data_IF_762411932817
#
_entry.id   IF_762411932817
#
_cell.length_a   1.000
_cell.length_b   1.000
_cell.length_c   1.000
_cell.angle_alpha   90.00
_cell.angle_beta   90.00
_cell.angle_gamma   90.00
#
_symmetry.space_group_name_H-M   'P 1'
#
loop_
_entity.id
_entity.type
_entity.pdbx_description
1 polymer ?
#
# COMPACT_ATOMS: atom_id res chain seq x y z
N UNK A 1 54.21 -37.83 -2.23
CA UNK A 1 52.42 -37.74 -2.90
C UNK A 1 51.43 -36.53 -2.25
N UNK A 2 51.59 -36.57 -1.15
CA UNK A 2 50.49 -35.46 -0.58
C UNK A 2 50.92 -33.99 -0.60
N UNK A 3 52.01 -33.18 -0.94
CA UNK A 3 52.71 -32.16 -1.43
C UNK A 3 52.41 -31.98 -2.72
N UNK A 4 52.30 -33.18 -3.91
CA UNK A 4 51.98 -32.96 -5.10
C UNK A 4 50.46 -32.70 -5.17
N UNK A 5 49.52 -34.09 -4.10
CA UNK A 5 47.69 -33.55 -4.65
C UNK A 5 47.80 -32.17 -3.75
N UNK A 6 47.81 -31.37 -2.91
CA UNK A 6 48.02 -30.29 -2.08
C UNK A 6 48.23 -29.16 -3.42
N UNK A 7 49.63 -28.77 -4.09
CA UNK A 7 50.01 -28.25 -5.07
C UNK A 7 48.85 -28.50 -6.54
N UNK A 8 48.39 -29.46 -6.40
CA UNK A 8 47.38 -30.09 -8.09
C UNK A 8 46.11 -29.11 -7.35
N UNK A 9 45.86 -29.14 -6.10
CA UNK A 9 44.24 -28.57 -5.75
C UNK A 9 44.16 -27.34 -5.31
N UNK A 10 45.82 -26.67 -5.28
CA UNK A 10 45.66 -25.15 -5.45
C UNK A 10 45.66 -24.92 -6.40
N UNK A 11 46.18 -25.08 -7.32
CA UNK A 11 45.91 -25.13 -9.00
C UNK A 11 44.99 -25.24 -9.41
N UNK A 12 43.53 -26.16 -9.64
CA UNK A 12 41.96 -25.75 -9.67
C UNK A 12 41.69 -25.12 -9.08
N UNK A 13 41.86 -24.56 -8.17
CA UNK A 13 40.68 -23.71 -6.92
C UNK A 13 41.38 -22.37 -7.92
N UNK A 14 42.48 -22.05 -8.47
CA UNK A 14 42.03 -20.79 -9.61
C UNK A 14 41.66 -20.53 -10.57
N UNK A 15 40.97 -22.00 -11.21
CA UNK A 15 40.00 -21.89 -12.07
C UNK A 15 38.31 -21.04 -11.85
N UNK A 16 38.10 -21.37 -10.38
CA UNK A 16 37.00 -21.04 -9.96
C UNK A 16 36.50 -19.66 -9.75
N UNK A 17 37.41 -18.59 -10.23
CA UNK A 17 37.03 -17.11 -9.99
C UNK A 17 36.67 -17.13 -11.31
N UNK A 18 34.78 -17.06 -11.54
CA UNK A 18 34.29 -16.78 -11.93
C UNK A 18 33.85 -15.15 -12.00
N UNK A 19 34.26 -15.29 -13.82
CA UNK A 19 33.78 -13.31 -13.78
C UNK A 19 32.44 -12.86 -13.98
N UNK A 20 31.82 -12.70 -12.82
CA UNK A 20 30.28 -11.91 -13.05
C UNK A 20 30.64 -10.89 -14.00
N UNK A 21 29.84 -11.32 -15.28
CA UNK A 21 29.82 -10.00 -16.04
C UNK A 21 28.30 -9.03 -16.51
N UNK A 22 28.39 -8.38 -15.09
CA UNK A 22 27.68 -7.24 -14.73
C UNK A 22 26.52 -6.73 -16.41
N UNK A 23 25.35 -7.79 -16.89
CA UNK A 23 24.70 -7.20 -17.89
C UNK A 23 23.90 -6.03 -17.68
N UNK A 24 24.35 -5.04 -18.10
CA UNK A 24 23.67 -3.53 -18.07
C UNK A 24 22.31 -3.36 -19.56
N UNK A 25 21.70 -3.56 -18.96
CA UNK A 25 20.30 -3.57 -19.45
C UNK A 25 20.02 -2.31 -19.86
N UNK A 26 20.43 -1.48 -20.57
CA UNK A 26 19.35 -0.07 -21.05
C UNK A 26 17.66 -0.18 -21.58
N UNK A 27 17.64 0.04 -20.35
CA UNK A 27 15.64 0.52 -20.46
C UNK A 27 15.45 1.47 -20.36
N UNK A 28 14.39 1.64 -21.58
CA UNK A 28 13.66 2.54 -21.91
C UNK A 28 13.12 3.22 -20.63
N UNK A 29 13.41 4.45 -20.07
CA UNK A 29 12.59 5.20 -19.26
C UNK A 29 11.99 6.40 -19.86
N UNK A 30 10.57 5.73 -19.19
CA UNK A 30 9.21 6.94 -19.25
C UNK A 30 9.19 7.88 -18.51
N UNK A 31 8.59 9.06 -19.44
CA UNK A 31 9.06 10.43 -19.35
C UNK A 31 8.12 10.67 -17.16
N UNK A 32 8.67 11.27 -16.40
CA UNK A 32 8.55 11.14 -15.11
C UNK A 32 6.65 11.60 -15.06
N UNK A 33 6.08 10.35 -14.42
CA UNK A 33 4.79 11.63 -14.05
C UNK A 33 4.45 11.41 -12.90
N UNK A 34 3.04 12.27 -11.97
CA UNK A 34 3.61 12.81 -11.00
C UNK A 34 2.54 11.71 -10.40
N UNK A 35 2.74 11.51 -8.96
CA UNK A 35 2.60 10.44 -8.38
C UNK A 35 1.62 11.27 -6.97
N UNK A 36 0.55 10.77 -6.64
CA UNK A 36 -0.28 11.30 -5.21
C UNK A 36 -0.97 10.24 -4.48
N UNK A 37 0.18 10.52 -3.56
CA UNK A 37 -0.16 9.31 -2.19
C UNK A 37 -1.10 10.10 -2.04
N UNK A 38 -2.54 10.02 -1.82
CA UNK A 38 -4.10 10.66 -1.05
C UNK A 38 -4.82 9.84 -0.16
N UNK A 39 -4.24 9.03 0.97
CA UNK A 39 -4.68 7.86 1.76
C UNK A 39 -4.84 8.65 2.91
N UNK A 40 -6.35 9.08 3.40
CA UNK A 40 -6.89 10.10 4.22
C UNK A 40 -7.20 8.73 5.15
N UNK A 41 -6.58 8.15 6.53
CA UNK A 41 -6.63 7.14 7.53
C UNK A 41 -6.77 7.73 8.84
N UNK A 42 -8.22 7.59 9.34
CA UNK A 42 -8.48 7.83 10.67
C UNK A 42 -8.84 6.68 11.19
N UNK A 43 -7.72 6.69 12.17
CA UNK A 43 -7.92 5.97 13.45
C UNK A 43 -8.58 6.09 14.67
N UNK A 44 -9.75 5.20 14.00
CA UNK A 44 -11.03 4.97 15.37
C UNK A 44 -10.76 5.67 16.67
N UNK A 45 -11.98 6.38 17.07
CA UNK A 45 -11.77 6.78 18.71
C UNK A 45 -10.30 7.68 18.74
N UNK A 46 -9.94 8.59 17.55
CA UNK A 46 -8.81 9.54 17.67
C UNK A 46 -9.66 10.63 16.95
N UNK A 47 -9.32 12.27 16.92
CA UNK A 47 -9.42 12.91 16.80
C UNK A 47 -10.11 13.37 14.52
N UNK A 48 -8.39 12.31 14.42
CA UNK A 48 -8.39 12.15 12.50
C UNK A 48 -8.09 13.98 12.45
N UNK A 49 -7.29 14.63 13.17
CA UNK A 49 -6.97 16.10 12.86
C UNK A 49 -6.10 15.95 11.66
N UNK A 50 -4.92 15.47 12.27
CA UNK A 50 -3.80 14.87 11.63
C UNK A 50 -3.65 14.32 10.03
N UNK A 51 -3.64 14.35 9.13
CA UNK A 51 -3.23 13.66 7.85
C UNK A 51 -2.43 14.24 6.88
N UNK A 52 -2.01 13.23 5.86
CA UNK A 52 -0.04 13.65 5.44
C UNK A 52 -1.06 12.87 3.93
N UNK A 53 -0.43 13.72 2.92
CA UNK A 53 -0.30 13.54 1.46
C UNK A 53 0.68 13.31 1.20
N UNK A 54 1.27 12.70 0.02
CA UNK A 54 2.49 12.51 -0.06
C UNK A 54 2.74 12.23 -1.79
N UNK A 55 3.49 13.99 -2.40
CA UNK A 55 3.94 13.62 -3.79
C UNK A 55 5.22 13.53 -4.42
N UNK A 56 5.00 12.44 -5.57
CA UNK A 56 6.47 12.37 -5.52
C UNK A 56 6.31 12.29 -7.32
N UNK A 57 7.78 11.96 -8.02
CA UNK A 57 7.64 11.49 -9.56
C UNK A 57 7.78 10.06 -9.62
N UNK A 58 7.63 9.34 -10.53
CA UNK A 58 7.64 8.37 -11.02
C UNK A 58 9.69 8.68 -11.85
N UNK A 59 10.42 7.27 -11.06
CA UNK A 59 11.88 7.36 -11.66
C UNK A 59 11.92 6.36 -12.50
N UNK A 60 13.24 5.70 -12.68
CA UNK A 60 13.89 4.73 -13.51
C UNK A 60 13.64 3.50 -12.59
N UNK A 61 13.34 2.04 -13.05
CA UNK A 61 13.65 0.96 -13.02
C UNK A 61 15.20 0.76 -11.94
N UNK A 62 15.99 1.34 -12.68
CA UNK A 62 17.39 1.23 -11.44
C UNK A 62 17.86 2.27 -10.77
N UNK A 63 16.77 3.23 -10.57
CA UNK A 63 17.10 4.61 -10.13
C UNK A 63 16.64 3.89 -8.34
N UNK A 64 17.85 4.78 -7.87
CA UNK A 64 17.76 4.58 -6.13
C UNK A 64 16.78 5.38 -5.43
N UNK A 65 16.70 6.36 -6.20
CA UNK A 65 15.64 7.98 -5.50
C UNK A 65 14.53 8.03 -6.39
N UNK A 66 13.45 8.17 -5.41
CA UNK A 66 12.07 8.99 -5.54
C UNK A 66 11.98 10.24 -5.78
N UNK A 67 12.30 11.17 -6.77
CA UNK A 67 11.99 12.35 -6.84
C UNK A 67 10.81 12.81 -6.21
N UNK A 68 11.06 13.88 -5.11
CA UNK A 68 9.88 14.42 -4.38
C UNK A 68 9.35 15.58 -5.25
N UNK A 69 7.89 16.11 -4.40
CA UNK A 69 7.39 17.01 -5.82
C UNK A 69 7.37 18.52 -4.20
N UNK A 70 8.00 19.30 -4.85
CA UNK A 70 7.65 20.56 -4.32
C UNK A 70 7.12 21.63 -4.28
N UNK A 71 6.36 22.72 -3.69
CA UNK A 71 5.98 24.11 -4.32
C UNK A 71 4.30 23.47 -4.74
N UNK A 72 3.96 22.41 -4.42
CA UNK A 72 2.81 22.56 -4.77
C UNK A 72 1.39 22.83 -3.80
N UNK A 73 0.02 22.97 -4.25
CA UNK A 73 -0.83 23.74 -3.52
C UNK A 73 -1.76 22.54 -3.38
N UNK A 74 -1.53 21.87 -2.02
CA UNK A 74 -2.62 20.93 -1.81
C UNK A 74 -3.79 21.46 -0.59
N UNK A 75 -5.20 21.13 -1.19
CA UNK A 75 -6.53 21.28 -0.26
C UNK A 75 -6.89 20.50 -0.37
N UNK A 76 -8.48 19.82 0.60
CA UNK A 76 -9.27 18.84 0.64
C UNK A 76 -10.39 19.59 0.80
N UNK A 77 -11.44 19.72 0.46
CA UNK A 77 -13.01 20.30 0.92
C UNK A 77 -13.93 19.25 1.36
N UNK A 78 -14.55 19.61 1.89
CA UNK A 78 -15.65 18.46 2.51
C UNK A 78 -16.97 18.76 2.03
N UNK A 79 -18.19 17.90 1.93
CA UNK A 79 -19.71 18.32 1.31
C UNK A 79 -20.15 19.59 1.79
N UNK A 80 -19.59 20.17 2.64
CA UNK A 80 -20.12 21.48 3.41
C UNK A 80 -19.10 22.70 2.81
N UNK A 81 -18.19 22.71 2.09
CA UNK A 81 -17.26 23.02 1.20
C UNK A 81 -15.84 23.79 2.21
N UNK A 82 -16.15 23.46 3.62
CA UNK A 82 -15.30 23.67 4.52
C UNK A 82 -13.77 22.93 3.94
N UNK A 83 -12.75 24.30 3.96
CA UNK A 83 -11.32 23.49 3.37
C UNK A 83 -10.16 23.31 4.51
N UNK A 84 -9.43 22.69 3.47
CA UNK A 84 -8.86 22.01 4.96
C UNK A 84 -7.09 21.97 4.30
N UNK A 85 -6.27 22.54 4.70
CA UNK A 85 -5.00 22.91 3.86
C UNK A 85 -3.78 21.50 4.33
N UNK A 86 -3.42 21.12 3.52
CA UNK A 86 -2.26 20.94 3.44
C UNK A 86 -0.52 21.31 3.05
N UNK A 87 -0.01 21.63 4.49
CA UNK A 87 1.09 22.83 4.22
C UNK A 87 2.34 21.42 3.86
N UNK A 88 3.00 22.11 3.16
CA UNK A 88 4.39 21.12 2.78
C UNK A 88 5.32 21.13 3.72
N UNK A 89 5.79 20.03 4.20
CA UNK A 89 7.17 19.68 4.82
C UNK A 89 8.52 19.68 3.94
N UNK A 90 9.27 20.82 4.23
CA UNK A 90 10.35 20.94 3.40
C UNK A 90 11.23 19.41 3.12
N UNK A 91 12.03 19.63 1.88
CA UNK A 91 12.84 18.49 1.22
C UNK A 91 11.88 16.73 1.93
N UNK A 92 10.42 16.62 1.83
CA UNK A 92 9.94 15.24 2.07
C UNK A 92 9.25 15.02 0.83
N UNK A 93 8.43 15.87 0.07
CA UNK A 93 7.14 15.72 -0.63
C UNK A 93 5.75 15.43 0.22
N UNK A 94 6.13 15.35 1.38
CA UNK A 94 4.52 15.64 2.59
C UNK A 94 4.46 16.47 2.52
N UNK A 95 2.84 16.41 2.69
CA UNK A 95 2.16 17.69 2.92
C UNK A 95 1.41 17.32 3.89
N UNK A 96 1.26 18.48 5.13
CA UNK A 96 0.23 17.91 6.09
C UNK A 96 -0.84 18.71 6.59
N UNK A 97 -1.71 17.96 7.21
CA UNK A 97 -2.95 18.83 7.34
C UNK A 97 -2.67 18.34 9.26
N UNK A 98 -3.29 19.68 9.79
CA UNK A 98 -3.31 19.27 11.67
C UNK A 98 -4.78 19.55 12.00
N UNK A 99 -5.69 20.06 11.05
CA UNK A 99 -7.20 20.20 10.88
C UNK A 99 -8.20 19.84 10.72
N UNK A 100 -7.56 18.70 10.03
CA UNK A 100 -8.96 17.80 9.07
C UNK A 100 -10.05 17.66 10.05
N UNK A 101 -11.16 17.29 9.64
CA UNK A 101 -12.42 16.78 9.98
C UNK A 101 -13.53 15.88 9.41
N UNK A 102 -12.85 14.61 10.00
CA UNK A 102 -13.47 13.47 9.35
C UNK A 102 -14.82 13.33 9.99
N UNK A 103 -15.39 12.87 8.72
CA UNK A 103 -17.13 12.84 9.21
C UNK A 103 -17.41 11.32 8.41
N UNK A 104 -17.51 10.69 8.97
CA UNK A 104 -18.69 9.38 8.09
C UNK A 104 -19.56 9.57 7.24
N UNK A 105 -19.24 8.97 6.02
CA UNK A 105 -20.06 9.06 4.93
C UNK A 105 -19.89 10.16 4.21
N UNK A 106 -19.23 11.27 4.54
CA UNK A 106 -19.02 12.80 4.40
C UNK A 106 -18.22 12.62 2.72
N UNK A 107 -18.55 13.15 2.15
CA UNK A 107 -17.85 13.39 0.30
C UNK A 107 -16.77 14.11 0.46
N UNK A 108 -15.75 14.17 0.16
CA UNK A 108 -14.36 15.15 0.34
C UNK A 108 -13.57 15.18 -1.18
N UNK A 109 -13.36 15.95 -1.28
CA UNK A 109 -12.41 16.97 -2.71
C UNK A 109 -11.21 17.12 -2.67
N UNK A 110 -10.25 16.54 -2.75
CA UNK A 110 -9.06 17.02 -2.96
C UNK A 110 -9.10 17.75 -4.31
N UNK A 111 -8.19 18.51 -4.14
CA UNK A 111 -7.44 19.24 -5.02
C UNK A 111 -6.03 19.27 -4.97
N UNK A 112 -5.13 19.45 -6.15
CA UNK A 112 -3.59 19.25 -5.74
C UNK A 112 -3.24 20.33 -7.18
N UNK A 113 -2.62 21.43 -6.66
CA UNK A 113 -2.14 22.42 -7.74
C UNK A 113 -0.40 22.14 -8.04
N UNK A 114 0.15 21.99 -9.28
CA UNK A 114 1.40 21.62 -9.70
C UNK A 114 1.88 21.83 -11.25
N UNK A 115 3.18 22.78 -11.07
CA UNK A 115 3.95 23.06 -12.22
C UNK A 115 2.69 23.55 -13.29
N UNK A 116 1.31 24.60 -12.72
CA UNK A 116 0.67 24.57 -13.96
C UNK A 116 -0.89 24.03 -14.02
N UNK A 117 -0.58 22.72 -13.42
CA UNK A 117 -1.54 21.35 -13.64
C UNK A 117 -2.55 21.44 -12.42
N UNK A 118 -4.06 21.35 -12.72
CA UNK A 118 -4.55 20.98 -11.70
C UNK A 118 -5.08 19.74 -11.61
N UNK A 119 -5.10 18.83 -10.56
CA UNK A 119 -5.16 17.39 -10.20
C UNK A 119 -6.74 17.79 -9.26
N UNK A 120 -7.80 16.93 -9.62
CA UNK A 120 -8.90 16.95 -8.91
C UNK A 120 -9.47 15.57 -8.56
N UNK A 121 -9.88 14.79 -7.38
CA UNK A 121 -10.66 13.33 -6.91
C UNK A 121 -11.67 13.60 -5.84
N UNK A 122 -12.45 12.56 -5.98
CA UNK A 122 -13.65 12.80 -4.88
C UNK A 122 -13.68 11.03 -4.85
N UNK A 123 -14.18 11.46 -3.50
CA UNK A 123 -13.98 9.61 -2.61
C UNK A 123 -15.06 10.45 -0.78
N UNK A 124 -15.22 9.19 -0.59
CA UNK A 124 -16.00 8.92 0.58
C UNK A 124 -15.85 8.26 1.75
N UNK A 125 -15.91 8.87 2.84
CA UNK A 125 -15.00 8.63 4.03
C UNK A 125 -16.29 7.38 4.87
N UNK A 126 -15.16 6.27 4.62
CA UNK A 126 -16.29 4.83 5.29
C UNK A 126 -15.62 4.66 6.60
N UNK A 127 -16.59 4.10 7.24
CA UNK A 127 -16.60 3.66 9.06
C UNK A 127 -16.38 1.80 8.63
N UNK A 128 -15.16 1.66 10.08
CA UNK A 128 -14.72 0.61 10.25
C UNK A 128 -15.61 -0.11 11.27
N UNK A 129 -15.57 -1.97 11.59
CA UNK A 129 -16.17 -1.92 12.37
C UNK A 129 -14.61 -2.48 13.56
N UNK A 130 -14.43 -2.55 14.56
CA UNK A 130 -13.45 -3.19 15.48
C UNK A 130 -12.79 -4.48 14.96
N UNK A 131 -11.54 -4.75 15.32
CA UNK A 131 -11.14 -6.29 15.17
C UNK A 131 -11.41 -6.66 16.70
N UNK A 132 -12.08 -8.17 16.74
CA UNK A 132 -12.74 -8.12 17.96
C UNK A 132 -12.11 -9.54 18.98
N UNK A 133 -11.24 -10.65 18.42
CA UNK A 133 -10.24 -11.00 19.19
C UNK A 133 -9.50 -11.84 17.61
N UNK A 134 -8.60 -12.72 18.35
CA UNK A 134 -7.37 -13.17 16.98
C UNK A 134 -7.27 -14.82 17.67
N UNK A 135 -7.17 -15.42 16.71
CA UNK A 135 -6.75 -16.94 16.83
C UNK A 135 -5.56 -17.14 16.15
N UNK A 136 -5.20 -18.36 16.75
CA UNK A 136 -3.36 -18.86 15.75
C UNK A 136 -3.92 -20.49 15.73
N UNK A 137 -3.78 -20.48 14.65
CA UNK A 137 -3.74 -22.27 14.13
C UNK A 137 -2.24 -22.48 13.44
N UNK A 138 -1.59 -23.65 13.46
CA UNK A 138 -0.33 -24.09 13.01
C UNK A 138 -1.40 -25.51 11.64
N UNK A 139 -1.23 -24.61 10.41
CA UNK A 139 -1.93 -25.22 9.56
C UNK A 139 -0.72 -26.25 8.81
N UNK A 140 0.29 -26.92 9.76
CA UNK A 140 1.46 -28.00 9.13
C UNK A 140 2.59 -27.11 8.42
N UNK A 141 3.74 -28.25 8.39
CA UNK A 141 4.65 -28.15 7.95
C UNK A 141 4.62 -27.50 6.30
N UNK A 142 3.54 -27.17 5.54
CA UNK A 142 3.51 -26.45 4.37
C UNK A 142 2.80 -24.72 4.92
N UNK A 143 2.79 -24.98 5.20
CA UNK A 143 1.63 -23.57 5.52
C UNK A 143 1.77 -22.75 6.65
N UNK A 144 2.74 -23.24 7.92
CA UNK A 144 3.20 -22.85 9.06
C UNK A 144 2.26 -22.53 10.10
N UNK A 145 2.29 -21.40 10.58
CA UNK A 145 1.72 -20.28 11.75
C UNK A 145 0.84 -19.67 11.25
N UNK A 146 -0.56 -19.65 10.94
CA UNK A 146 -1.50 -19.06 10.45
C UNK A 146 -2.52 -17.42 11.56
N UNK A 147 -2.35 -16.42 11.59
CA UNK A 147 -2.63 -15.97 12.84
C UNK A 147 -4.09 -14.91 11.85
N UNK A 148 -5.48 -15.23 13.17
CA UNK A 148 -6.73 -14.81 12.32
C UNK A 148 -7.30 -14.18 13.14
N UNK A 149 -7.96 -12.76 12.17
CA UNK A 149 -8.20 -11.92 13.25
C UNK A 149 -9.85 -11.80 12.85
N UNK A 150 -10.58 -11.85 13.88
CA UNK A 150 -11.98 -11.68 13.82
C UNK A 150 -12.91 -10.32 13.81
N UNK A 151 -13.82 -10.40 12.79
CA UNK A 151 -14.98 -9.47 12.81
C UNK A 151 -15.90 -9.21 13.18
N UNK A 152 -17.68 -8.37 13.25
CA UNK A 152 -18.30 -8.45 12.92
C UNK A 152 -18.47 -7.09 12.22
N UNK A 153 -19.23 -8.19 10.68
CA UNK A 153 -19.85 -7.29 10.19
C UNK A 153 -21.27 -6.81 10.60
N UNK A 154 -21.67 -5.37 9.80
CA UNK A 154 -23.05 -4.77 10.06
C UNK A 154 -24.32 -5.47 8.97
N UNK A 155 -25.54 -5.70 9.94
CA UNK A 155 -26.26 -6.22 8.39
C UNK A 155 -27.02 -5.13 7.72
N UNK A 156 -27.15 -4.89 6.81
CA UNK A 156 -28.16 -4.56 5.88
C UNK A 156 -27.49 -3.46 5.38
N UNK A 157 -26.22 -3.22 5.01
CA UNK A 157 -25.49 -1.82 4.55
C UNK A 157 -24.22 -2.78 3.94
N UNK A 158 -23.96 -2.31 2.10
CA UNK A 158 -23.22 -3.40 1.64
C UNK A 158 -21.60 -2.70 1.94
N UNK A 159 -20.91 -2.99 2.60
CA UNK A 159 -19.31 -2.81 3.18
C UNK A 159 -18.57 -3.49 2.37
N UNK A 160 -16.98 -2.90 2.49
CA UNK A 160 -16.24 -3.17 1.31
C UNK A 160 -14.58 -2.86 2.67
N UNK A 161 -13.40 -3.50 2.68
CA UNK A 161 -12.83 -3.91 3.48
C UNK A 161 -11.83 -3.90 2.67
N UNK A 162 -10.14 -2.90 3.43
CA UNK A 162 -8.86 -3.57 2.99
C UNK A 162 -8.39 -3.90 4.31
N UNK A 163 -7.11 -4.93 4.47
CA UNK A 163 -6.90 -5.48 5.40
C UNK A 163 -5.51 -5.40 5.61
N UNK A 164 -4.31 -4.68 6.03
CA UNK A 164 -3.25 -4.66 5.81
C UNK A 164 -2.41 -5.51 7.18
N UNK A 165 -1.28 -6.13 6.78
CA UNK A 165 -0.78 -7.28 7.77
C UNK A 165 0.51 -6.85 7.52
N UNK A 166 1.55 -5.89 8.81
CA UNK A 166 2.64 -6.10 8.77
C UNK A 166 3.17 -6.77 10.08
N UNK A 167 4.49 -7.52 9.70
CA UNK A 167 4.99 -8.36 10.55
C UNK A 167 6.58 -8.10 10.65
N UNK A 168 6.64 -8.00 11.98
CA UNK A 168 8.00 -7.70 12.80
C UNK A 168 9.18 -8.47 11.91
N UNK A 169 9.48 -9.16 11.11
CA UNK A 169 10.34 -9.74 10.47
C UNK A 169 10.57 -9.24 9.44
N UNK A 170 9.03 -8.53 8.55
CA UNK A 170 9.61 -8.19 6.95
C UNK A 170 9.56 -6.92 7.04
N UNK A 171 10.01 -6.28 6.26
CA UNK A 171 9.95 -4.80 5.78
C UNK A 171 8.48 -4.48 4.96
N UNK A 172 8.09 -5.35 3.89
CA UNK A 172 6.88 -5.13 3.58
C UNK A 172 5.98 -6.01 4.03
N UNK A 173 4.45 -5.11 3.77
CA UNK A 173 3.42 -5.41 4.34
C UNK A 173 2.33 -5.94 3.08
N UNK A 174 1.36 -6.73 3.64
CA UNK A 174 0.65 -7.80 2.55
C UNK A 174 -0.71 -6.76 3.04
N UNK A 175 -1.94 -6.99 1.75
CA UNK A 175 -2.93 -5.90 1.65
C UNK A 175 -3.73 -7.17 0.69
N UNK A 176 -5.20 -7.56 1.53
CA UNK A 176 -6.10 -7.82 0.96
C UNK A 176 -7.31 -7.44 1.18
N UNK A 177 -8.11 -7.06 -0.46
CA UNK A 177 -9.42 -6.61 0.19
C UNK A 177 -10.78 -7.27 0.15
N UNK A 178 -11.64 -7.08 0.71
CA UNK A 178 -12.35 -7.76 0.54
C UNK A 178 -14.15 -7.68 0.71
N UNK A 179 -15.31 -7.77 0.05
CA UNK A 179 -16.47 -7.24 0.51
C UNK A 179 -17.29 -8.43 0.80
N UNK A 180 -18.49 -7.78 1.89
CA UNK A 180 -19.40 -8.79 3.11
C UNK A 180 -20.55 -9.54 2.23
N UNK A 181 -20.41 -9.62 0.78
CA UNK A 181 -21.79 -9.86 -0.20
C UNK A 181 -22.27 -11.39 0.74
N UNK A 182 -21.32 -12.46 1.68
CA UNK A 182 -21.58 -13.60 2.56
C UNK A 182 -21.52 -13.73 4.09
N UNK A 183 -21.54 -12.26 4.65
CA UNK A 183 -21.29 -12.54 5.44
C UNK A 183 -21.72 -10.96 6.76
N UNK A 184 -22.75 -10.62 6.00
CA UNK A 184 -23.92 -9.78 6.14
C UNK A 184 -24.13 -10.24 7.59
N UNK A 185 -23.91 -9.07 8.90
CA UNK A 185 -24.46 -9.25 9.96
C UNK A 185 -24.24 -10.16 10.63
N UNK A 186 -22.94 -10.78 10.30
CA UNK A 186 -22.44 -12.06 11.04
C UNK A 186 -20.68 -12.45 10.85
N UNK A 187 -20.56 -13.06 11.87
CA UNK A 187 -18.79 -13.37 12.23
C UNK A 187 -18.17 -13.30 10.72
N UNK A 188 -16.66 -12.68 10.72
CA UNK A 188 -15.75 -13.08 9.83
C UNK A 188 -14.83 -13.39 9.95
N UNK A 189 -13.49 -13.26 9.25
CA UNK A 189 -12.47 -13.54 9.85
C UNK A 189 -11.22 -12.86 8.29
N UNK A 190 -10.06 -12.53 8.37
CA UNK A 190 -9.34 -12.35 7.54
C UNK A 190 -7.91 -12.94 8.53
N UNK A 191 -6.92 -13.60 7.91
CA UNK A 191 -5.55 -14.58 8.25
C UNK A 191 -4.43 -13.65 7.48
N UNK A 192 -3.55 -14.22 7.91
CA UNK A 192 -1.90 -13.47 7.87
C UNK A 192 -1.57 -14.72 7.01
N UNK A 193 -1.11 -14.20 5.96
CA UNK A 193 -0.76 -14.92 4.35
C UNK A 193 0.93 -14.37 4.46
N UNK A 194 1.86 -15.41 5.48
CA UNK A 194 3.57 -15.66 5.46
C UNK A 194 3.41 -17.09 6.34
N UNK A 195 4.60 -17.46 5.36
CA UNK A 195 4.82 -18.82 5.88
C UNK A 195 6.19 -19.09 6.81
N UNK A 196 6.31 -18.06 7.11
CA UNK A 196 7.75 -17.50 7.70
C UNK A 196 7.77 -17.39 9.38
N UNK A 197 6.08 -17.18 9.90
CA UNK A 197 5.53 -16.43 11.08
C UNK A 197 6.27 -17.71 12.24
N UNK A 198 7.29 -17.10 13.02
CA UNK A 198 7.65 -18.11 14.23
C UNK A 198 7.20 -17.72 15.68
N UNK A 199 6.68 -18.36 16.62
CA UNK A 199 6.65 -18.09 17.94
C UNK A 199 7.82 -16.86 18.46
N UNK A 200 7.34 -15.83 18.86
CA UNK A 200 7.23 -14.82 18.76
C UNK A 200 7.52 -13.77 18.20
N UNK A 201 7.26 -13.20 17.13
CA UNK A 201 7.36 -12.81 15.86
C UNK A 201 5.67 -11.58 16.24
N UNK A 202 5.75 -10.66 16.07
CA UNK A 202 4.32 -9.54 16.01
C UNK A 202 4.03 -9.26 14.67
N UNK A 203 2.69 -9.61 14.80
CA UNK A 203 1.53 -9.32 13.29
C UNK A 203 0.99 -8.11 13.90
N UNK A 204 0.80 -7.15 13.12
CA UNK A 204 0.08 -6.14 13.10
C UNK A 204 -1.23 -6.15 12.06
N UNK A 205 -2.30 -6.16 12.43
CA UNK A 205 -3.25 -5.86 11.74
C UNK A 205 -4.65 -4.64 11.77
N UNK A 206 -4.10 -3.85 10.25
CA UNK A 206 -4.89 -2.90 10.50
C UNK A 206 -6.04 -3.16 9.47
N UNK A 207 -7.35 -2.74 9.84
CA UNK A 207 -8.81 -3.30 9.19
C UNK A 207 -9.31 -1.57 8.47
N UNK A 208 -9.37 -1.36 7.64
CA UNK A 208 -9.88 -0.30 6.94
C UNK A 208 -11.41 -0.08 6.32
N UNK A 209 -12.43 0.30 6.65
CA UNK A 209 -13.36 0.33 6.39
C UNK A 209 -12.98 1.37 4.42
N UNK A 210 -13.49 0.74 3.43
CA UNK A 210 -13.33 1.53 2.27
C UNK A 210 -14.24 1.82 1.34
N UNK A 211 -14.68 2.36 -0.05
CA UNK A 211 -15.66 2.54 -0.25
C UNK A 211 -15.51 1.29 -1.91
N UNK A 212 -16.61 1.09 -2.38
CA UNK A 212 -16.24 0.40 -3.59
C UNK A 212 -15.31 0.50 -4.86
N UNK A 213 -15.61 2.04 -5.08
CA UNK A 213 -14.50 2.32 -5.88
C UNK A 213 -12.79 2.10 -5.57
N UNK A 214 -12.28 2.48 -4.05
CA UNK A 214 -11.26 1.85 -3.80
C UNK A 214 -10.73 0.71 -3.38
N UNK A 215 -12.00 -0.23 -3.20
CA UNK A 215 -12.18 -1.33 -3.39
C UNK A 215 -11.80 -2.19 -4.94
N UNK A 216 -12.06 -1.65 -5.58
CA UNK A 216 -12.11 -2.19 -7.22
C UNK A 216 -10.41 -1.60 -7.36
N UNK A 217 -9.93 -0.60 -7.07
CA UNK A 217 -8.63 -0.38 -7.32
C UNK A 217 -7.91 -1.33 -6.60
N UNK A 218 -7.83 -1.31 -5.46
CA UNK A 218 -7.09 -2.17 -4.46
C UNK A 218 -6.73 -3.50 -5.04
N UNK A 219 -7.92 -4.31 -4.97
CA UNK A 219 -8.22 -5.48 -6.35
C UNK A 219 -7.19 -5.17 -7.02
N UNK A 220 -7.57 -4.36 -7.99
CA UNK A 220 -6.36 -4.19 -9.24
C UNK A 220 -4.66 -4.24 -8.57
N UNK A 221 -4.81 -3.37 -7.76
CA UNK A 221 -2.91 -3.42 -7.15
C UNK A 221 -2.92 -4.73 -6.46
N UNK A 222 -3.38 -5.20 -5.41
CA UNK A 222 -3.38 -6.33 -4.82
C UNK A 222 -3.17 -7.74 -5.81
N UNK A 223 -3.53 -8.15 -6.61
CA UNK A 223 -3.50 -8.61 -7.76
C UNK A 223 -2.17 -8.77 -8.73
N UNK A 224 -1.73 -7.44 -9.31
CA UNK A 224 -0.93 -6.98 -9.25
C UNK A 224 0.60 -7.29 -8.89
N UNK A 225 0.36 -7.15 -7.26
CA UNK A 225 1.19 -7.46 -6.15
C UNK A 225 1.69 -9.23 -6.11
N UNK A 226 0.55 -9.37 -5.77
CA UNK A 226 0.56 -10.66 -5.29
C UNK A 226 0.82 -11.97 -6.50
N UNK A 227 1.05 -13.44 -6.04
CA UNK A 227 1.19 -14.07 -6.87
C UNK A 227 0.65 -14.46 -8.24
N UNK A 228 -0.13 -13.59 -8.61
CA UNK A 228 -0.40 -13.74 -10.02
C UNK A 228 0.38 -13.30 -11.30
N UNK A 229 1.83 -13.17 -11.03
CA UNK A 229 2.51 -13.75 -11.93
C UNK A 229 3.10 -12.26 -12.47
N UNK A 230 3.09 -11.27 -12.15
CA UNK A 230 3.47 -9.50 -12.56
C UNK A 230 4.47 -9.23 -12.34
N UNK A 231 5.86 -10.12 -12.75
CA UNK A 231 7.35 -10.07 -12.40
C UNK A 231 8.08 -10.79 -12.62
N UNK A 232 7.22 -11.85 -12.96
CA UNK A 232 7.96 -13.32 -13.90
C UNK A 232 9.17 -12.64 -15.16
N UNK A 233 10.40 -12.87 -15.68
CA UNK A 233 10.98 -12.16 -16.77
C UNK A 233 10.20 -12.04 -18.09
N UNK A 234 9.27 -13.23 -18.11
CA UNK A 234 8.41 -12.94 -19.02
C UNK A 234 7.56 -13.05 -19.09
N UNK A 235 6.93 -12.13 -17.87
CA UNK A 235 5.47 -11.65 -18.26
C UNK A 235 4.62 -10.40 -18.85
N UNK A 236 3.61 -10.29 -19.36
CA UNK A 236 3.71 -8.71 -20.01
C UNK A 236 3.61 -8.01 -19.09
N UNK A 237 3.82 -6.97 -19.42
CA UNK A 237 3.80 -5.55 -18.72
C UNK A 237 2.50 -5.50 -17.82
N UNK A 238 2.01 -5.09 -16.66
CA UNK A 238 0.70 -4.94 -16.16
C UNK A 238 0.28 -3.44 -16.79
N UNK A 239 -0.94 -3.89 -17.03
CA UNK A 239 -1.64 -2.70 -17.59
C UNK A 239 -1.43 -1.20 -16.48
N UNK A 240 -1.38 -0.16 -17.35
CA UNK A 240 -1.16 1.29 -16.04
C UNK A 240 -2.79 1.75 -15.31
N UNK A 241 -2.51 0.93 -14.45
CA UNK A 241 -3.72 1.24 -13.18
C UNK A 241 -3.79 2.78 -12.93
N UNK A 242 -4.87 3.68 -13.52
CA UNK A 242 -5.77 4.37 -12.82
C UNK A 242 -5.94 4.79 -11.62
N UNK A 243 -5.88 5.63 -10.84
CA UNK A 243 -6.56 6.23 -9.29
C UNK A 243 -7.97 6.91 -10.08
N UNK A 244 -8.41 7.49 -9.00
CA UNK A 244 -9.16 8.35 -9.37
C UNK A 244 -9.04 10.08 -9.51
N UNK A 245 -8.05 10.14 -9.35
CA UNK A 245 -7.81 11.16 -9.16
C UNK A 245 -7.45 11.87 -11.16
N UNK A 246 -7.93 12.73 -11.49
CA UNK A 246 -7.61 13.51 -12.60
C UNK A 246 -7.11 14.76 -13.16
N UNK A 247 -6.33 15.10 -14.15
CA UNK A 247 -6.26 16.60 -14.55
C UNK A 247 -6.67 16.81 -15.10
N UNK A 248 -7.42 18.44 -14.85
CA UNK A 248 -8.58 18.96 -14.90
C UNK A 248 -8.02 19.74 -16.01
N UNK A 249 -6.60 20.02 -16.29
CA UNK A 249 -5.97 21.19 -16.89
C UNK A 249 -5.48 20.73 -18.35
N UNK A 250 -5.26 19.00 -18.35
CA UNK A 250 -4.30 18.34 -19.28
C UNK A 250 -5.24 17.31 -19.02
N UNK A 251 -6.07 16.36 -19.96
CA UNK A 251 -6.42 14.88 -19.76
C UNK A 251 -5.30 14.34 -20.03
N UNK A 252 -4.25 14.27 -20.88
CA UNK A 252 -3.14 13.37 -21.70
C UNK A 252 -2.29 13.19 -20.64
N UNK A 253 -2.29 14.17 -19.62
CA UNK A 253 -1.32 14.46 -18.67
C UNK A 253 -1.76 13.58 -17.33
N UNK A 254 -2.43 12.54 -17.02
CA UNK A 254 -2.77 12.11 -16.15
C UNK A 254 -2.15 11.40 -15.02
N UNK A 255 -1.74 11.59 -13.56
CA UNK A 255 -1.39 11.37 -12.45
C UNK A 255 -1.22 10.22 -12.01
N UNK A 256 -0.63 9.26 -11.54
CA UNK A 256 -0.82 7.94 -10.65
C UNK A 256 -1.04 8.06 -9.43
N UNK A 257 -1.30 6.87 -8.61
CA UNK A 257 -1.72 7.35 -7.07
C UNK A 257 -3.85 7.73 -7.23
N UNK A 258 -3.46 7.30 -5.53
CA UNK A 258 -5.03 7.84 -5.62
C UNK A 258 -5.37 8.41 -3.98
N UNK A 259 -6.69 8.85 -4.32
CA UNK A 259 -7.39 9.98 -2.84
C UNK A 259 -8.33 8.79 -2.50
N UNK A 260 -7.96 8.34 -1.06
CA UNK A 260 -8.72 7.47 -0.25
C UNK A 260 -9.02 8.15 1.07
N UNK A 261 -10.30 7.49 1.50
CA UNK A 261 -10.61 8.38 3.03
C UNK A 261 -11.36 7.00 3.82
N UNK A 262 -10.60 6.35 4.72
CA UNK A 262 -10.72 5.53 5.91
C UNK A 262 -10.52 5.79 6.97
N UNK A 263 -12.09 5.11 7.64
CA UNK A 263 -11.66 4.67 9.31
C UNK A 263 -10.50 3.47 9.12
N UNK A 264 -9.80 3.31 10.51
CA UNK A 264 -9.22 2.13 10.47
C UNK A 264 -9.04 1.84 11.91
N UNK A 265 -8.73 0.63 11.90
CA UNK A 265 -8.56 0.01 13.54
C UNK A 265 -6.77 -0.87 13.16
N UNK A 266 -6.47 -0.56 14.19
CA UNK A 266 -5.02 -1.72 14.02
C UNK A 266 -5.14 -2.29 15.55
N UNK A 267 -4.76 -3.35 15.56
CA UNK A 267 -4.33 -4.06 16.98
C UNK A 267 -2.91 -5.47 16.45
N UNK A 268 -2.25 -5.65 17.40
CA UNK A 268 -0.90 -6.45 17.40
C UNK A 268 -1.14 -7.56 18.01
N UNK A 269 -0.66 -8.89 17.71
CA UNK A 269 -0.74 -10.02 18.02
C UNK A 269 0.59 -10.96 17.87
N UNK A 270 0.82 -11.33 19.20
CA UNK A 270 2.07 -11.69 19.71
C UNK A 270 1.92 -13.14 19.05
N UNK A 271 2.72 -14.00 17.84
CA UNK A 271 2.87 -15.81 17.87
C UNK A 271 3.05 -16.07 18.82
N UNK A 272 2.56 -17.27 19.68
CA UNK A 272 2.71 -18.11 20.62
C UNK A 272 3.69 -19.25 19.98
#
# INVERSE_FOLDING_TARGET
MKKVILLVMFFISLFFTGCEEVVNVDLNTAAPKLVIEASVNWRKGTTGAQQIIKLTMTTGYFEGEIPIVSGAVVYVKNGANQQFNFTEVPNTGRYVCNNFKPVIDGAYTLTVISNGNTYTASETLKSITPIDYFTQNDAGELAGIVVRAFYKDPAGVDNYYLYKYAYSNKVTSTYYADEDKFYQGNEFFSFSDDEDLKTGDEVEVTHYGISKQYYNYMNILVDIAGSGGVGGPFQTPPATVRGNIVNTTDKNNFPLGYFSLSETVSKKYTVK
#
